data_IF_776717257454
#
_entry.id   IF_776717257454
#
_cell.length_a   1.000
_cell.length_b   1.000
_cell.length_c   1.000
_cell.angle_alpha   90.00
_cell.angle_beta   90.00
_cell.angle_gamma   90.00
#
_symmetry.space_group_name_H-M   'P 1'
#
loop_
_entity.id
_entity.type
_entity.pdbx_description
1 polymer ?
#
# COMPACT_ATOMS: atom_id res chain seq x y z
N UNK A 1 4.57 22.82 11.87
CA UNK A 1 3.75 22.07 11.69
C UNK A 1 2.72 22.38 11.08
N UNK A 2 3.36 22.38 9.66
CA UNK A 2 2.47 23.50 9.06
C UNK A 2 2.29 22.90 7.01
N UNK A 3 2.36 21.35 7.28
CA UNK A 3 1.88 20.83 5.96
C UNK A 3 0.75 20.35 5.73
N UNK A 4 0.61 19.20 6.34
CA UNK A 4 -0.91 17.89 6.39
C UNK A 4 -2.15 18.28 6.61
N UNK A 5 -1.87 19.37 7.61
CA UNK A 5 -3.09 19.85 8.66
C UNK A 5 -3.43 21.22 7.95
N UNK A 6 -2.63 21.77 7.83
CA UNK A 6 -2.73 23.11 7.00
C UNK A 6 -3.79 22.96 5.56
N UNK A 7 -3.00 21.86 5.07
CA UNK A 7 -3.51 21.66 3.47
C UNK A 7 -4.67 21.20 3.41
N UNK A 8 -4.95 19.86 4.22
CA UNK A 8 -6.19 19.42 3.89
C UNK A 8 -7.41 19.61 5.24
N UNK A 9 -7.32 20.98 4.99
CA UNK A 9 -8.16 21.73 6.68
C UNK A 9 -9.42 22.64 5.92
N UNK A 10 -10.07 21.54 4.64
CA UNK A 10 -11.02 22.04 4.43
C UNK A 10 -12.34 21.58 4.94
N UNK A 11 -13.48 22.11 5.23
CA UNK A 11 -14.19 21.59 6.04
C UNK A 11 -15.11 19.80 5.94
N UNK A 12 -15.12 19.82 4.64
CA UNK A 12 -15.38 18.56 4.01
C UNK A 12 -14.57 17.14 4.55
N UNK A 13 -12.96 17.34 4.67
CA UNK A 13 -11.92 17.14 5.31
C UNK A 13 -11.46 16.64 6.63
N UNK A 14 -11.72 17.89 7.43
CA UNK A 14 -11.60 18.06 8.68
C UNK A 14 -11.94 16.41 9.93
N UNK A 15 -12.80 16.14 9.66
CA UNK A 15 -13.14 15.07 10.03
C UNK A 15 -13.23 13.72 9.19
N UNK A 16 -12.49 13.65 8.13
CA UNK A 16 -12.17 12.18 7.75
C UNK A 16 -10.61 11.77 8.27
N UNK A 17 -11.49 10.56 8.52
CA UNK A 17 -9.97 9.71 8.90
C UNK A 17 -9.21 9.09 7.40
N UNK A 18 -7.97 9.38 7.61
CA UNK A 18 -6.24 9.44 6.96
C UNK A 18 -5.84 7.54 7.08
N UNK A 19 -5.83 6.87 6.22
CA UNK A 19 -5.46 5.35 6.52
C UNK A 19 -4.15 5.31 5.65
N UNK A 20 -2.73 5.60 6.26
CA UNK A 20 -1.60 6.34 5.76
C UNK A 20 -0.51 5.31 5.33
N UNK A 21 0.33 4.56 4.25
CA UNK A 21 1.20 4.16 4.79
C UNK A 21 2.21 5.13 3.80
N UNK A 22 3.29 4.23 3.81
CA UNK A 22 4.77 4.78 3.39
C UNK A 22 5.10 4.59 2.19
N UNK A 23 5.73 5.66 1.49
CA UNK A 23 7.06 5.22 0.22
C UNK A 23 8.07 6.13 0.05
N UNK A 24 8.46 5.71 -1.13
CA UNK A 24 10.65 5.17 -0.61
C UNK A 24 10.91 7.09 -0.07
N UNK A 25 10.40 8.00 -0.50
CA UNK A 25 10.41 9.48 0.27
C UNK A 25 10.50 9.31 1.92
N UNK A 26 9.72 8.69 1.94
CA UNK A 26 9.21 8.69 3.86
C UNK A 26 10.29 7.78 4.67
N UNK A 27 10.66 6.39 3.90
CA UNK A 27 11.79 5.90 4.32
C UNK A 27 12.77 6.06 4.09
N UNK A 28 13.39 7.13 3.19
CA UNK A 28 14.46 8.18 3.25
C UNK A 28 14.48 9.50 4.84
N UNK A 29 13.75 9.50 5.24
CA UNK A 29 13.16 10.18 6.31
C UNK A 29 13.07 9.51 7.39
N UNK A 30 11.98 9.42 7.84
CA UNK A 30 11.57 9.12 9.30
C UNK A 30 9.82 8.40 9.79
N UNK A 31 9.91 7.49 8.93
CA UNK A 31 8.78 6.35 8.90
C UNK A 31 8.46 6.23 10.40
N UNK A 32 9.25 5.77 11.72
CA UNK A 32 8.75 6.25 12.83
C UNK A 32 8.26 7.27 13.68
N UNK A 33 8.39 7.96 12.93
CA UNK A 33 8.11 9.87 13.59
C UNK A 33 6.58 9.94 12.73
N UNK A 34 6.36 9.35 11.80
CA UNK A 34 4.57 9.14 10.98
C UNK A 34 3.79 8.52 11.61
N UNK A 35 4.73 7.19 12.26
CA UNK A 35 3.63 6.59 13.26
C UNK A 35 3.22 7.09 14.46
N UNK A 36 4.13 7.25 14.77
CA UNK A 36 4.25 8.20 16.15
C UNK A 36 2.79 9.25 16.14
N UNK A 37 3.12 10.13 15.12
CA UNK A 37 2.03 11.26 14.68
C UNK A 37 0.88 10.36 14.77
N UNK A 38 0.35 9.11 14.51
CA UNK A 38 -1.11 8.87 15.20
C UNK A 38 -1.42 9.17 16.30
N UNK A 39 -0.51 9.53 17.25
CA UNK A 39 -0.95 9.70 18.60
C UNK A 39 -0.99 11.47 19.11
N UNK A 40 -0.55 12.22 17.77
CA UNK A 40 -0.87 13.22 17.65
C UNK A 40 -2.31 14.07 16.80
N UNK A 41 -2.56 13.18 15.83
CA UNK A 41 -3.56 13.60 14.75
C UNK A 41 -4.42 12.57 15.34
N UNK A 42 -6.15 12.71 15.59
CA UNK A 42 -6.79 11.77 15.79
C UNK A 42 -7.50 11.27 14.29
N UNK A 43 -7.38 12.25 13.25
CA UNK A 43 -7.52 11.69 11.83
C UNK A 43 -6.35 11.03 11.29
N UNK A 44 -5.63 10.56 11.95
CA UNK A 44 -4.09 10.22 11.08
C UNK A 44 -3.64 8.99 11.50
N UNK A 45 -4.28 8.08 11.00
CA UNK A 45 -4.20 6.56 11.58
C UNK A 45 -3.51 5.72 10.51
N UNK A 46 -2.16 5.54 11.01
CA UNK A 46 -0.61 5.40 10.47
C UNK A 46 -0.10 3.81 11.98
N UNK A 47 -0.76 3.32 12.29
CA UNK A 47 -0.47 2.47 13.15
C UNK A 47 0.40 1.42 12.86
N UNK A 48 0.87 0.70 12.34
CA UNK A 48 2.07 0.14 12.02
C UNK A 48 2.36 0.12 10.36
N UNK A 49 3.93 -0.44 10.13
CA UNK A 49 4.23 -0.10 8.32
C UNK A 49 3.05 -0.84 7.56
N UNK A 50 2.85 -2.04 8.01
CA UNK A 50 1.56 -2.47 7.17
C UNK A 50 0.42 -3.03 8.23
N UNK A 51 -0.63 -2.93 7.56
CA UNK A 51 -1.91 -3.23 8.54
C UNK A 51 -3.14 -3.68 7.68
N UNK A 52 -4.04 -3.58 8.14
CA UNK A 52 -5.56 -4.55 7.97
C UNK A 52 -6.34 -3.28 8.20
N UNK A 53 -7.34 -3.02 7.74
CA UNK A 53 -8.65 -2.48 7.56
C UNK A 53 -10.17 -3.78 7.60
N UNK A 54 -10.88 -3.53 8.28
CA UNK A 54 -12.08 -4.55 7.79
C UNK A 54 -13.60 -3.79 8.01
N UNK A 55 -14.03 -3.38 7.17
CA UNK A 55 -15.17 -2.06 6.94
C UNK A 55 -16.58 -2.82 5.96
N UNK A 56 -17.68 -2.47 6.99
CA UNK A 56 -19.23 -2.86 6.79
C UNK A 56 -19.28 -1.81 5.54
N UNK A 57 -19.85 -2.94 4.41
CA UNK A 57 -20.60 -1.68 3.57
C UNK A 57 -21.74 -1.48 3.89
N UNK A 58 -21.59 -0.01 4.18
CA UNK A 58 -22.91 0.83 4.67
C UNK A 58 -24.41 0.29 3.87
N UNK A 59 -25.74 -0.29 4.62
CA UNK A 59 -26.56 -0.62 3.86
C UNK A 59 -26.62 -2.18 3.78
N UNK A 60 -26.03 -3.00 3.97
CA UNK A 60 -25.37 -4.16 3.65
C UNK A 60 -24.78 -5.13 4.98
N UNK A 61 -24.84 -6.32 4.29
CA UNK A 61 -23.97 -7.48 5.15
C UNK A 61 -22.74 -7.39 4.51
N UNK A 62 -22.35 -7.29 3.67
CA UNK A 62 -21.04 -7.27 2.74
C UNK A 62 -19.54 -6.50 3.79
N UNK A 63 -18.64 -7.27 3.59
CA UNK A 63 -17.63 -6.26 4.05
C UNK A 63 -16.45 -6.55 3.17
N UNK A 64 -15.60 -4.84 3.34
CA UNK A 64 -14.41 -5.14 2.38
C UNK A 64 -13.30 -5.03 3.57
N UNK A 65 -12.38 -5.38 3.16
CA UNK A 65 -11.16 -5.83 3.44
C UNK A 65 -10.36 -4.94 2.83
N UNK A 66 -9.41 -3.60 3.77
CA UNK A 66 -8.30 -3.32 3.01
C UNK A 66 -6.71 -3.91 3.63
N UNK A 67 -6.03 -4.24 2.68
CA UNK A 67 -4.64 -4.43 3.33
C UNK A 67 -3.48 -3.51 2.93
N UNK A 68 -3.26 -2.66 3.70
CA UNK A 68 -2.01 -1.08 3.69
C UNK A 68 -0.59 -2.19 3.51
N UNK A 69 0.25 -2.37 2.87
CA UNK A 69 1.59 -2.59 2.59
C UNK A 69 2.61 -1.71 2.83
N UNK A 70 3.57 -1.93 3.01
CA UNK A 70 5.09 -1.30 2.80
C UNK A 70 6.00 -2.12 2.01
N UNK A 71 5.94 -1.64 1.13
CA UNK A 71 6.34 -1.76 -0.34
C UNK A 71 8.18 -1.18 -0.43
N UNK A 72 8.57 -1.05 0.55
CA UNK A 72 9.55 -0.11 0.45
C UNK A 72 10.34 -1.48 1.68
N UNK A 73 9.86 -1.91 2.46
CA UNK A 73 10.30 -2.85 3.86
C UNK A 73 10.27 -4.25 2.50
N UNK A 74 8.98 -4.62 1.47
CA UNK A 74 9.74 -5.85 0.69
C UNK A 74 10.12 -5.52 0.02
N UNK A 75 10.58 -4.53 -0.67
CA UNK A 75 11.33 -4.63 -1.86
C UNK A 75 12.64 -3.58 -1.99
N UNK A 76 12.91 -2.89 -0.82
CA UNK A 76 13.83 -1.94 -1.06
C UNK A 76 13.13 -0.82 -1.29
N UNK A 77 14.18 0.55 -0.91
CA UNK A 77 14.20 2.16 -1.37
C UNK A 77 14.30 2.18 -2.74
N UNK A 78 14.03 3.05 -3.37
CA UNK A 78 15.03 3.73 -4.59
C UNK A 78 14.70 5.19 -4.40
N UNK A 79 16.05 5.56 -4.74
CA UNK A 79 16.26 6.86 -5.15
C UNK A 79 15.60 7.94 -6.39
N UNK A 80 14.94 9.00 -6.40
CA UNK A 80 14.53 9.14 -7.27
C UNK A 80 14.80 10.70 -7.96
N UNK A 81 16.25 10.76 -8.15
CA UNK A 81 16.69 11.80 -8.91
C UNK A 81 17.22 11.14 -10.10
N UNK A 82 16.56 10.95 -10.90
CA UNK A 82 16.22 10.51 -12.67
C UNK A 82 15.40 9.61 -12.75
N UNK A 83 15.40 9.07 -13.64
CA UNK A 83 14.56 7.42 -14.36
C UNK A 83 14.82 6.30 -13.27
N UNK A 84 15.41 6.73 -11.42
CA UNK A 84 15.32 5.36 -10.98
C UNK A 84 15.60 4.62 -11.18
N UNK A 85 16.87 3.86 -9.73
CA UNK A 85 17.31 2.39 -9.85
C UNK A 85 16.03 1.03 -9.46
N UNK A 86 15.84 0.83 -9.92
CA UNK A 86 14.62 -0.06 -9.60
C UNK A 86 15.20 -0.95 -8.09
N UNK A 87 14.34 -1.19 -7.24
CA UNK A 87 14.17 -1.77 -5.87
C UNK A 87 15.58 -2.92 -5.85
N UNK A 88 16.29 -3.00 -5.03
CA UNK A 88 17.65 -4.52 -5.37
C UNK A 88 17.16 -5.42 -4.43
N UNK A 89 16.15 -4.87 -3.27
CA UNK A 89 15.64 -6.36 -2.63
C UNK A 89 15.42 -5.13 -1.69
N UNK A 90 14.95 -6.14 -0.21
CA UNK A 90 15.16 -5.63 1.21
C UNK A 90 16.15 -5.25 2.04
N UNK A 91 16.22 -4.34 3.06
CA UNK A 91 17.48 -3.85 3.79
C UNK A 91 17.49 -5.45 4.56
N UNK A 92 16.53 -5.24 4.71
CA UNK A 92 15.75 -6.74 5.92
C UNK A 92 14.98 -7.61 5.22
N UNK A 93 15.96 -8.37 4.97
CA UNK A 93 14.79 -9.91 4.43
C UNK A 93 13.83 -10.59 5.70
N UNK A 94 14.41 -10.49 6.60
CA UNK A 94 13.52 -11.36 7.80
C UNK A 94 12.35 -10.14 7.96
N UNK A 95 12.48 -9.49 8.43
CA UNK A 95 11.49 -8.15 7.81
C UNK A 95 10.20 -8.17 6.69
N UNK A 96 10.77 -8.70 5.88
CA UNK A 96 10.10 -8.66 4.37
C UNK A 96 9.76 -9.58 4.22
N UNK A 97 10.27 -10.91 4.80
CA UNK A 97 9.82 -12.61 5.18
C UNK A 97 8.35 -12.70 6.12
N UNK A 98 8.40 -11.71 7.10
CA UNK A 98 7.65 -11.46 8.17
C UNK A 98 5.98 -10.44 7.55
N UNK A 99 6.69 -9.42 6.41
CA UNK A 99 4.99 -8.79 5.92
C UNK A 99 4.66 -9.90 4.93
N UNK A 100 5.40 -10.82 4.43
CA UNK A 100 4.88 -11.24 3.49
C UNK A 100 3.82 -12.66 3.79
N UNK A 101 4.32 -13.63 5.06
CA UNK A 101 3.56 -14.28 5.21
C UNK A 101 2.71 -13.74 6.41
N UNK A 102 2.97 -12.22 7.07
CA UNK A 102 1.26 -12.40 7.06
C UNK A 102 0.80 -11.55 6.14
N UNK A 103 0.79 -11.17 5.18
CA UNK A 103 0.03 -11.09 3.61
C UNK A 103 -0.77 -12.22 3.54
N UNK A 104 -0.04 -13.18 3.60
CA UNK A 104 -0.74 -14.51 2.93
C UNK A 104 -1.72 -15.06 4.12
N UNK A 105 -1.54 -14.63 5.26
CA UNK A 105 -2.71 -15.10 6.30
C UNK A 105 -3.46 -14.15 6.20
N UNK A 106 -3.58 -12.56 5.99
CA UNK A 106 -4.44 -12.11 5.73
C UNK A 106 -5.23 -12.22 4.44
N UNK A 107 -4.84 -12.47 3.63
CA UNK A 107 -5.76 -13.01 2.42
C UNK A 107 -6.50 -14.35 2.61
N UNK A 108 -5.79 -14.69 3.20
CA UNK A 108 -6.90 -16.27 3.59
C UNK A 108 -7.98 -16.13 4.05
N UNK A 109 -7.73 -15.27 5.51
CA UNK A 109 -8.55 -14.81 6.60
C UNK A 109 -9.55 -13.40 5.57
N UNK A 110 -9.60 -13.12 5.03
CA UNK A 110 -10.13 -12.04 3.82
C UNK A 110 -11.17 -13.10 3.20
N UNK A 111 -11.14 -14.47 2.79
CA UNK A 111 -12.04 -15.10 1.89
C UNK A 111 -13.02 -14.88 1.71
N UNK A 112 -13.72 -14.34 2.91
CA UNK A 112 -15.19 -14.37 3.42
C UNK A 112 -15.61 -12.65 3.07
N UNK A 113 -14.81 -11.81 2.81
CA UNK A 113 -14.80 -10.77 2.73
C UNK A 113 -15.77 -10.79 1.05
N UNK A 114 -16.58 -9.42 0.88
CA UNK A 114 -16.99 -9.31 -0.63
C UNK A 114 -16.35 -8.48 -1.40
N UNK A 115 -15.09 -7.53 -0.80
CA UNK A 115 -14.28 -6.85 -1.63
C UNK A 115 -13.04 -7.23 -0.45
N UNK A 116 -11.74 -7.39 -1.58
CA UNK A 116 -10.31 -6.80 -0.65
C UNK A 116 -9.77 -6.35 -2.02
N UNK A 117 -9.55 -5.21 -0.75
CA UNK A 117 -8.38 -4.31 -1.54
C UNK A 117 -6.95 -4.42 -1.24
N UNK A 118 -5.92 -4.32 -1.68
CA UNK A 118 -4.26 -4.16 -1.50
C UNK A 118 -3.95 -2.85 -1.69
N UNK A 119 -3.25 -2.32 -1.13
CA UNK A 119 -2.36 -0.92 -1.15
C UNK A 119 -0.72 -0.74 -0.91
N UNK A 120 -0.56 -0.53 -1.73
CA UNK A 120 1.46 -0.16 -1.49
C UNK A 120 1.42 0.96 -2.34
N UNK A 121 2.60 1.15 -1.74
CA UNK A 121 3.91 2.28 -2.74
C UNK A 121 3.73 2.49 -3.99
N UNK A 122 4.37 1.32 -4.22
CA UNK A 122 5.09 0.87 -5.66
C UNK A 122 4.20 0.20 -6.43
N UNK A 123 3.84 0.15 -7.60
CA UNK A 123 3.13 -0.50 -8.97
C UNK A 123 3.54 -1.45 -8.89
N UNK A 124 2.38 -2.92 -9.15
CA UNK A 124 2.79 -4.28 -9.83
C UNK A 124 2.97 -3.52 -11.25
N UNK A 125 2.21 -3.27 -12.13
CA UNK A 125 2.04 -2.84 -13.33
C UNK A 125 1.95 -1.35 -13.60
N UNK A 126 2.71 -0.77 -14.77
CA UNK A 126 2.78 0.79 -14.87
C UNK A 126 3.62 0.94 -16.25
N UNK A 127 2.81 2.08 -17.09
CA UNK A 127 3.69 2.00 -18.45
C UNK A 127 4.24 3.57 -18.13
N UNK A 128 4.36 4.46 -17.08
CA UNK A 128 5.61 5.08 -17.03
C UNK A 128 6.80 5.27 -16.28
N UNK A 129 7.23 6.43 -15.79
CA UNK A 129 8.75 6.65 -15.35
C UNK A 129 9.41 5.19 -14.88
N UNK A 130 9.07 4.81 -13.92
CA UNK A 130 9.21 4.03 -13.20
C UNK A 130 8.78 2.56 -13.22
N UNK A 131 7.29 2.08 -14.17
CA UNK A 131 7.37 1.00 -14.65
C UNK A 131 7.15 0.13 -13.60
N UNK A 132 6.93 -1.33 -14.12
CA UNK A 132 6.64 -2.65 -13.37
C UNK A 132 7.73 -3.01 -12.51
N UNK A 133 7.20 -2.85 -11.39
CA UNK A 133 8.17 -3.52 -9.82
C UNK A 133 8.30 -4.98 -9.98
N UNK A 134 9.68 -5.25 -10.47
CA UNK A 134 9.72 -6.70 -10.70
C UNK A 134 10.10 -7.65 -9.14
N UNK A 135 10.42 -7.54 -7.97
CA UNK A 135 9.84 -7.64 -6.62
C UNK A 135 8.61 -7.98 -6.99
N UNK A 136 7.25 -7.40 -6.71
CA UNK A 136 5.91 -7.37 -6.65
C UNK A 136 5.78 -7.73 -7.70
N UNK A 137 5.79 -8.13 -9.05
CA UNK A 137 5.31 -8.78 -10.13
C UNK A 137 6.13 -10.45 -9.89
N UNK A 138 6.67 -10.37 -8.83
CA UNK A 138 7.41 -12.35 -8.55
C UNK A 138 6.90 -12.43 -7.13
N UNK A 139 6.74 -11.38 -6.66
CA UNK A 139 6.03 -11.96 -4.75
C UNK A 139 4.35 -11.64 -4.99
N UNK A 140 3.81 -10.86 -5.04
CA UNK A 140 2.65 -9.62 -4.90
C UNK A 140 1.32 -10.59 -5.47
N UNK A 141 1.86 -10.07 -7.26
CA UNK A 141 1.13 -10.30 -8.41
C UNK A 141 0.14 -12.18 -7.92
N UNK A 142 1.07 -13.21 -8.10
CA UNK A 142 0.54 -14.25 -7.93
C UNK A 142 -0.39 -14.45 -6.35
N UNK A 143 -0.37 -13.94 -5.22
CA UNK A 143 -1.08 -14.11 -4.59
C UNK A 143 -2.29 -13.00 -4.50
N UNK A 144 -2.24 -11.96 -5.40
CA UNK A 144 -3.57 -11.49 -5.54
C UNK A 144 -4.22 -11.85 -6.41
N UNK A 145 -3.20 -12.89 -7.80
CA UNK A 145 -4.59 -13.53 -8.52
C UNK A 145 -5.47 -14.80 -7.43
N UNK A 146 -4.49 -15.43 -7.05
CA UNK A 146 -4.79 -16.35 -6.08
C UNK A 146 -5.75 -16.36 -5.01
N UNK A 147 -5.89 -15.11 -4.58
CA UNK A 147 -7.29 -14.77 -3.36
C UNK A 147 -8.26 -13.65 -3.93
N UNK A 148 -8.16 -13.88 -5.45
CA UNK A 148 -9.42 -13.21 -6.27
C UNK A 148 -8.92 -11.45 -5.52
N UNK A 149 -8.19 -11.07 -5.45
CA UNK A 149 -8.11 -9.13 -4.70
C UNK A 149 -8.85 -8.74 -5.63
N UNK A 150 -9.59 -7.65 -5.00
CA UNK A 150 -10.22 -6.86 -6.35
C UNK A 150 -9.64 -5.87 -6.63
N UNK A 151 -8.95 -5.36 -6.37
CA UNK A 151 -7.89 -4.27 -6.77
C UNK A 151 -7.06 -4.04 -5.76
N UNK A 152 -5.94 -3.73 -6.62
CA UNK A 152 -4.16 -3.35 -6.07
C UNK A 152 -4.25 -1.48 -6.57
N UNK A 153 -4.32 -0.78 -5.50
CA UNK A 153 -4.34 0.45 -5.22
C UNK A 153 -2.56 0.90 -4.78
N UNK A 154 -1.99 1.77 -6.06
CA UNK A 154 -0.53 2.45 -6.16
C UNK A 154 -0.63 3.94 -6.17
N UNK A 155 0.61 4.50 -5.82
CA UNK A 155 1.17 5.38 -6.80
C UNK A 155 2.46 5.48 -7.07
N UNK A 156 3.58 6.41 -6.58
CA UNK A 156 4.92 6.39 -7.00
C UNK A 156 5.19 6.74 -8.45
N UNK A 157 4.96 6.34 -9.65
CA UNK A 157 4.26 6.99 -10.37
C UNK A 157 3.33 8.03 -10.66
N UNK A 158 3.99 9.59 -10.94
CA UNK A 158 3.23 10.82 -10.55
C UNK A 158 2.28 11.14 -11.72
N UNK A 159 1.25 10.04 -11.98
CA UNK A 159 0.31 10.00 -13.26
C UNK A 159 -1.00 9.10 -12.61
N UNK A 160 -1.81 9.36 -13.29
CA UNK A 160 -3.12 8.55 -13.30
C UNK A 160 -3.59 7.56 -14.51
N UNK A 161 -3.58 6.02 -14.02
CA UNK A 161 -3.69 4.75 -14.53
C UNK A 161 -4.53 3.89 -13.95
N UNK A 162 -5.51 3.41 -14.62
CA UNK A 162 -6.32 2.07 -14.69
C UNK A 162 -6.21 1.09 -15.57
N UNK A 163 -5.69 0.00 -14.97
CA UNK A 163 -5.69 -1.56 -15.62
C UNK A 163 -6.00 -2.44 -15.15
N UNK A 164 -6.21 -3.53 -16.12
CA UNK A 164 -6.64 -5.18 -15.73
C UNK A 164 -5.26 -5.81 -16.03
N UNK A 165 -4.94 -6.94 -14.94
CA UNK A 165 -4.35 -7.67 -15.40
C UNK A 165 -4.07 -8.69 -16.41
N UNK A 166 -3.07 -8.71 -17.75
CA UNK A 166 -3.10 -9.48 -18.84
C UNK A 166 -4.14 -10.30 -18.57
N UNK A 167 -4.19 -11.24 -19.59
CA UNK A 167 -5.61 -12.46 -19.53
C UNK A 167 -3.97 -13.31 -19.68
N UNK A 168 -3.66 -14.29 -19.16
CA UNK A 168 -3.13 -15.51 -19.12
C UNK A 168 -2.81 -16.27 -20.40
N UNK A 169 -1.59 -16.12 -21.30
CA UNK A 169 -2.15 -16.81 -22.71
C UNK A 169 -2.76 -18.30 -22.34
N UNK A 170 -3.62 -18.61 -23.25
CA UNK A 170 -4.04 -20.11 -23.56
C UNK A 170 -2.92 -21.43 -22.93
#
# INVERSE_FOLDING_TARGET
>A
QDTFERVFAGGGLRGLPWFVLAGNHDHAGNVTAQLAYSHRSPRWHFPHPYYSLRLRVPGSNATARLLLLDTVLLCGGTEDFGAGSPPAGPADAGAAAAQLAWLRARLAAAARDRFVLVAGHYPVWSVAEHGPTACLLRLLRPLLRRHRVTAYLCGHDHNLQVGAPPRDPP
#
